data_IF_490224573882
#
_entry.id   IF_490224573882
#
_cell.length_a   1.000
_cell.length_b   1.000
_cell.length_c   1.000
_cell.angle_alpha   90.00
_cell.angle_beta   90.00
_cell.angle_gamma   90.00
#
_symmetry.space_group_name_H-M   'P 1'
#
loop_
_entity.id
_entity.type
_entity.pdbx_description
1 polymer ?
#
# COMPACT_ATOMS: atom_id res chain seq x y z
N UNK A 1 3.48 -6.60 35.17
CA UNK A 1 3.29 -6.86 33.27
C UNK A 1 2.42 -5.98 33.35
N UNK A 2 2.30 -5.00 31.86
CA UNK A 2 1.13 -4.57 31.13
C UNK A 2 1.58 -4.13 29.87
N UNK A 3 2.24 -4.64 28.81
CA UNK A 3 1.96 -3.93 27.56
C UNK A 3 1.05 -3.24 26.97
N UNK A 4 0.36 -2.25 27.21
CA UNK A 4 -0.84 -2.11 26.83
C UNK A 4 -0.44 -1.67 25.54
N UNK A 5 -0.89 -2.01 24.03
CA UNK A 5 -1.04 -1.42 22.80
C UNK A 5 -1.72 -0.82 21.98
N UNK A 6 -0.90 0.36 22.04
CA UNK A 6 -2.36 1.17 22.00
C UNK A 6 -2.67 1.47 20.41
N UNK A 7 -3.50 0.70 20.41
CA UNK A 7 -4.56 0.23 19.12
C UNK A 7 -5.64 1.14 19.12
N UNK A 8 -5.68 2.43 19.58
CA UNK A 8 -6.84 3.11 19.51
C UNK A 8 -7.81 2.53 18.27
N UNK A 9 -8.58 2.21 18.78
CA UNK A 9 -10.45 2.73 17.48
C UNK A 9 -10.76 3.72 18.05
N UNK A 10 -10.22 5.01 16.97
CA UNK A 10 -10.57 6.19 17.30
C UNK A 10 -12.45 5.99 16.73
N UNK A 11 -13.33 6.17 17.83
CA UNK A 11 -14.83 6.50 17.94
C UNK A 11 -15.14 5.44 17.37
N UNK A 12 -15.15 3.84 17.26
CA UNK A 12 -16.13 3.09 16.82
C UNK A 12 -16.01 2.16 15.58
N UNK A 13 -15.24 3.34 14.99
CA UNK A 13 -14.86 3.08 13.09
C UNK A 13 -13.46 2.25 13.05
N UNK A 14 -13.63 1.58 12.14
CA UNK A 14 -12.20 0.79 12.35
C UNK A 14 -11.98 1.61 11.23
N UNK A 15 -10.52 2.36 11.77
CA UNK A 15 -9.59 2.81 11.29
C UNK A 15 -8.68 2.63 10.12
N UNK A 16 -8.94 3.42 8.95
CA UNK A 16 -9.07 2.61 7.56
C UNK A 16 -7.32 2.33 7.60
N UNK A 17 -6.90 2.06 6.11
CA UNK A 17 -5.37 1.72 5.98
C UNK A 17 -5.28 3.47 6.72
N UNK A 18 -4.12 3.12 7.04
CA UNK A 18 -2.97 4.48 7.72
C UNK A 18 -2.73 4.94 6.63
N UNK A 19 -2.11 6.23 7.01
CA UNK A 19 -1.65 7.04 5.47
C UNK A 19 -0.40 6.51 4.76
N UNK A 20 0.90 5.71 5.52
CA UNK A 20 1.49 5.06 5.45
C UNK A 20 0.92 4.11 4.29
N UNK A 21 0.39 3.33 5.12
CA UNK A 21 0.04 1.91 4.20
C UNK A 21 -1.28 1.91 3.22
N UNK A 22 -1.44 2.94 3.09
CA UNK A 22 -2.47 3.84 1.88
C UNK A 22 -1.62 3.99 0.69
N UNK A 23 0.16 4.66 0.98
CA UNK A 23 0.69 5.05 0.21
C UNK A 23 1.56 3.42 0.05
N UNK A 24 1.53 2.63 0.70
CA UNK A 24 2.44 0.86 0.67
C UNK A 24 1.36 0.26 -0.79
N UNK A 25 0.35 0.79 -0.28
CA UNK A 25 -1.03 -0.20 -1.04
C UNK A 25 -1.31 0.29 -2.76
N UNK A 26 -0.86 1.79 -2.50
CA UNK A 26 -1.26 2.15 -4.02
C UNK A 26 0.35 1.72 -4.87
N UNK A 27 1.81 1.97 -4.33
CA UNK A 27 2.75 1.73 -4.74
C UNK A 27 2.67 0.02 -5.47
N UNK A 28 2.56 -1.05 -4.61
CA UNK A 28 2.45 -2.07 -4.52
C UNK A 28 1.09 -2.73 -5.63
N UNK A 29 -0.07 -1.50 -5.97
CA UNK A 29 -0.74 -2.03 -7.11
C UNK A 29 0.23 -1.33 -8.63
N UNK A 30 0.81 -0.19 -8.27
CA UNK A 30 1.72 0.28 -9.42
C UNK A 30 2.91 -0.92 -9.94
N UNK A 31 3.38 -1.48 -8.97
CA UNK A 31 4.69 -1.83 -9.06
C UNK A 31 3.97 -3.34 -9.74
N UNK A 32 2.43 -3.80 -9.72
CA UNK A 32 2.27 -5.10 -10.17
C UNK A 32 1.34 -4.71 -11.73
N UNK A 33 0.98 -3.96 -11.78
CA UNK A 33 0.60 -3.17 -13.01
C UNK A 33 1.49 -2.73 -14.40
N UNK A 34 3.33 -2.47 -13.86
CA UNK A 34 4.22 -1.91 -14.47
C UNK A 34 4.65 -3.15 -15.45
N UNK A 35 4.13 -3.16 -16.44
CA UNK A 35 4.74 -3.98 -17.87
C UNK A 35 6.09 -4.08 -17.72
N UNK A 36 6.91 -3.10 -17.59
CA UNK A 36 8.19 -2.93 -17.65
C UNK A 36 8.81 -3.95 -17.04
N UNK A 37 9.02 -4.23 -15.84
CA UNK A 37 9.72 -5.24 -14.77
C UNK A 37 8.52 -6.14 -14.19
N UNK A 38 7.96 -7.37 -14.21
CA UNK A 38 7.28 -8.53 -14.24
C UNK A 38 8.01 -8.59 -12.79
N UNK A 39 7.73 -8.13 -11.64
CA UNK A 39 8.53 -8.05 -10.77
C UNK A 39 7.44 -8.80 -10.13
N UNK A 40 7.93 -10.69 -9.28
CA UNK A 40 7.57 -11.42 -8.65
C UNK A 40 6.42 -10.56 -7.30
N UNK A 41 5.55 -11.35 -7.03
CA UNK A 41 4.76 -10.82 -5.62
C UNK A 41 5.82 -11.06 -4.06
N UNK A 42 6.84 -11.71 -4.39
CA UNK A 42 7.74 -11.95 -3.75
C UNK A 42 8.95 -10.56 -3.70
N UNK A 43 9.56 -10.43 -4.80
CA UNK A 43 10.09 -9.04 -5.13
C UNK A 43 9.31 -7.59 -4.19
N UNK A 44 8.14 -7.63 -4.77
CA UNK A 44 7.77 -6.32 -3.74
C UNK A 44 7.16 -6.58 -2.49
N UNK A 45 6.80 -7.62 -1.96
CA UNK A 45 6.74 -7.87 -0.46
C UNK A 45 8.11 -7.89 -0.07
N UNK A 46 9.43 -7.65 -0.32
CA UNK A 46 10.61 -7.23 -0.22
C UNK A 46 10.54 -5.58 -0.03
N UNK A 47 10.71 -5.19 -1.28
CA UNK A 47 10.52 -3.36 -1.46
C UNK A 47 9.70 -3.26 -0.84
N UNK A 48 8.34 -3.55 -0.53
CA UNK A 48 7.85 -2.54 0.44
C UNK A 48 7.55 -2.72 2.04
N UNK A 49 8.56 -3.73 2.22
CA UNK A 49 8.69 -4.66 4.07
C UNK A 49 7.31 -4.75 4.54
N UNK A 50 6.92 -5.82 3.28
CA UNK A 50 5.33 -6.13 4.03
C UNK A 50 5.30 -7.68 3.82
N UNK A 51 4.15 -8.54 4.15
CA UNK A 51 4.08 -9.77 4.75
C UNK A 51 2.97 -10.06 3.09
N UNK A 52 2.61 -11.30 3.17
CA UNK A 52 1.92 -11.85 1.92
C UNK A 52 0.55 -11.17 2.23
N UNK A 53 0.17 -11.32 3.72
CA UNK A 53 -1.33 -11.35 4.11
C UNK A 53 -2.01 -9.73 4.02
N UNK A 54 -0.71 -9.35 3.86
CA UNK A 54 -0.58 -7.22 4.03
C UNK A 54 -0.76 -7.19 2.82
N UNK A 55 0.20 -7.37 1.58
CA UNK A 55 0.17 -7.23 0.31
C UNK A 55 -1.30 -7.48 -0.31
N UNK A 56 -1.66 -8.72 -0.05
CA UNK A 56 -2.93 -9.16 -0.97
C UNK A 56 -4.26 -8.08 0.18
N UNK A 57 -4.44 -7.78 1.19
CA UNK A 57 -5.14 -6.57 1.58
C UNK A 57 -5.09 -5.34 1.37
N UNK A 58 -3.75 -4.68 0.65
CA UNK A 58 -3.43 -3.42 0.40
C UNK A 58 -3.90 -3.38 -1.52
N UNK A 59 -3.49 -4.26 -2.09
CA UNK A 59 -4.18 -4.32 -3.26
C UNK A 59 -5.67 -4.53 -3.42
N UNK A 60 -6.36 -5.14 -2.81
CA UNK A 60 -7.61 -5.50 -2.44
C UNK A 60 -8.20 -3.86 -2.37
N UNK A 61 -7.48 -3.33 -1.40
CA UNK A 61 -8.08 -2.05 -0.66
C UNK A 61 -7.29 -0.81 -2.59
N UNK A 62 -6.34 -1.19 -2.62
CA UNK A 62 -5.73 -0.04 -3.63
C UNK A 62 -6.69 -0.51 -4.70
N UNK A 63 -7.52 -1.10 -5.24
CA UNK A 63 -7.98 -1.79 -6.34
C UNK A 63 -9.55 -0.95 -6.49
N UNK A 64 -10.17 -0.98 -5.24
CA UNK A 64 -10.94 -0.47 -4.46
C UNK A 64 -11.03 0.68 -5.02
N UNK A 65 -10.05 1.52 -4.59
CA UNK A 65 -9.46 2.87 -4.31
C UNK A 65 -9.69 3.79 -5.71
N UNK A 66 -9.28 2.78 -6.57
CA UNK A 66 -8.59 2.86 -8.36
C UNK A 66 -10.01 2.89 -8.83
N UNK A 67 -10.89 2.44 -8.61
CA UNK A 67 -12.31 2.22 -8.94
C UNK A 67 -13.54 3.33 -8.97
N UNK A 68 -12.73 4.02 -7.50
CA UNK A 68 -13.63 5.12 -6.90
C UNK A 68 -13.37 6.49 -7.60
N UNK A 69 -11.82 6.51 -8.18
CA UNK A 69 -11.61 7.25 -9.16
C UNK A 69 -11.09 8.77 -8.21
N UNK A 70 -10.28 8.64 -6.66
CA UNK A 70 -9.88 9.43 -5.88
C UNK A 70 -8.55 10.04 -5.79
N UNK A 71 -7.76 9.19 -6.67
CA UNK A 71 -6.13 9.55 -7.04
C UNK A 71 -5.30 9.92 -8.12
N UNK A 72 -4.93 10.86 -8.28
CA UNK A 72 -4.24 11.60 -9.45
C UNK A 72 -3.11 10.08 -9.47
N UNK A 73 -3.06 9.80 -10.43
CA UNK A 73 -2.05 8.97 -10.42
C UNK A 73 -0.50 9.47 -10.80
N UNK A 74 -0.28 10.60 -10.95
CA UNK A 74 0.59 11.30 -11.49
C UNK A 74 1.87 11.80 -10.30
N UNK A 75 1.40 11.37 -8.77
CA UNK A 75 2.13 11.92 -7.95
C UNK A 75 3.40 11.19 -7.09
N UNK A 76 2.93 10.03 -7.90
CA UNK A 76 3.88 9.13 -7.17
C UNK A 76 5.27 8.38 -8.10
N UNK A 77 4.85 8.97 -9.36
CA UNK A 77 5.98 8.32 -10.54
C UNK A 77 7.51 9.55 -10.42
N UNK A 78 7.61 10.29 -9.75
CA UNK A 78 8.61 11.29 -9.36
C UNK A 78 9.33 10.86 -8.68
N UNK A 79 9.07 10.18 -7.85
CA UNK A 79 9.80 9.57 -6.32
C UNK A 79 10.40 8.71 -7.07
N UNK A 80 10.18 7.69 -7.72
CA UNK A 80 11.12 6.70 -8.14
C UNK A 80 12.09 6.82 -8.89
N UNK A 81 11.74 7.86 -10.12
CA UNK A 81 12.64 8.34 -11.57
C UNK A 81 13.94 8.89 -10.68
N UNK A 82 13.78 9.44 -9.23
CA UNK A 82 15.00 10.15 -8.34
C UNK A 82 15.89 9.36 -7.42
N UNK A 83 15.19 8.13 -7.45
CA UNK A 83 15.99 7.68 -6.94
C UNK A 83 16.97 6.16 -8.23
N UNK A 84 17.38 6.47 -8.93
CA UNK A 84 17.88 5.69 -9.93
C UNK A 84 19.27 6.10 -10.06
#
# INVERSE_FOLDING_TARGET
>A
MANARKKGNYAGRKVGLSIQAQTKALAALQLLERKENKLSVGEIQKRLGINKSTYYRYIRWAEAQKRVNKVPINQIGIIYELNC
#
